data_IF_672360812252
#
_entry.id   IF_672360812252
#
_cell.length_a   1.000
_cell.length_b   1.000
_cell.length_c   1.000
_cell.angle_alpha   90.00
_cell.angle_beta   90.00
_cell.angle_gamma   90.00
#
_symmetry.space_group_name_H-M   'P 1'
#
loop_
_entity.id
_entity.type
_entity.pdbx_description
1 polymer ?
#
# COMPACT_ATOMS: atom_id res chain seq x y z
N UNK A 1 -7.33 6.07 -19.60
CA UNK A 1 -8.52 5.27 -19.60
C UNK A 1 -8.41 4.28 -18.80
N UNK A 2 -8.67 4.23 -17.04
CA UNK A 2 -8.46 3.49 -16.36
C UNK A 2 -9.84 2.54 -16.09
N UNK A 3 -10.41 1.29 -16.69
CA UNK A 3 -11.42 0.67 -16.46
C UNK A 3 -11.84 0.75 -15.17
N UNK A 4 -12.83 1.19 -14.21
CA UNK A 4 -13.49 1.34 -13.04
C UNK A 4 -13.94 -0.02 -12.94
N UNK A 5 -13.50 -0.42 -12.04
CA UNK A 5 -13.86 -1.87 -11.16
C UNK A 5 -16.01 -2.12 -11.33
N UNK A 6 -16.00 -2.99 -11.97
CA UNK A 6 -17.32 -3.56 -12.15
C UNK A 6 -18.31 -3.53 -10.73
N UNK A 7 -17.22 -3.28 -9.38
CA UNK A 7 -17.85 -3.15 -8.06
C UNK A 7 -17.38 -1.87 -7.31
N UNK A 8 -18.62 -0.96 -6.89
CA UNK A 8 -18.63 -0.34 -5.81
C UNK A 8 -17.71 0.21 -5.03
N UNK A 9 -16.89 1.19 -4.97
CA UNK A 9 -15.62 1.06 -3.59
C UNK A 9 -15.83 0.74 -2.21
N UNK A 10 -16.76 1.11 -1.78
CA UNK A 10 -17.67 0.85 -0.91
C UNK A 10 -17.54 -0.55 -0.30
N UNK A 11 -18.24 -1.20 -1.10
CA UNK A 11 -18.49 -2.72 -1.42
C UNK A 11 -16.65 -3.32 -1.79
N UNK A 12 -15.96 -3.00 -2.16
CA UNK A 12 -14.01 -3.22 -2.63
C UNK A 12 -13.98 -3.33 -1.31
N UNK A 13 -13.59 -2.32 0.02
CA UNK A 13 -13.37 -2.36 0.85
C UNK A 13 -14.06 -3.41 1.87
N UNK A 14 -15.44 -3.33 2.19
CA UNK A 14 -16.14 -4.24 2.81
C UNK A 14 -15.50 -5.86 2.55
N UNK A 15 -15.36 -5.84 1.11
CA UNK A 15 -14.31 -7.40 0.51
C UNK A 15 -13.29 -7.91 1.27
N UNK A 16 -12.28 -6.68 0.93
CA UNK A 16 -11.46 -6.68 1.30
C UNK A 16 -10.72 -7.04 3.10
N UNK A 17 -11.84 -6.45 3.59
CA UNK A 17 -11.25 -6.44 5.06
C UNK A 17 -11.99 -8.09 5.35
N UNK A 18 -12.62 -8.34 5.07
CA UNK A 18 -13.46 -9.78 5.29
C UNK A 18 -11.96 -11.04 4.79
N UNK A 19 -11.72 -10.59 3.96
CA UNK A 19 -10.25 -11.17 3.09
C UNK A 19 -9.12 -11.19 4.16
N UNK A 20 -8.75 -10.38 4.96
CA UNK A 20 -7.83 -10.09 5.74
C UNK A 20 -8.16 -10.69 7.55
N UNK A 21 -9.20 -10.92 7.23
CA UNK A 21 -10.10 -11.71 8.48
C UNK A 21 -10.05 -13.28 8.42
N UNK A 22 -9.54 -13.45 7.66
CA UNK A 22 -9.05 -15.00 6.84
C UNK A 22 -10.47 -15.69 6.37
N UNK A 23 -11.59 -14.56 5.83
CA UNK A 23 -12.29 -15.59 4.83
C UNK A 23 -11.77 -16.02 3.44
N UNK A 24 -12.49 -16.37 2.81
CA UNK A 24 -12.01 -17.75 1.81
C UNK A 24 -12.70 -16.74 0.92
N UNK A 25 -11.97 -16.66 -0.67
CA UNK A 25 -12.41 -15.98 -1.49
C UNK A 25 -13.75 -15.99 -2.17
N UNK A 26 -14.06 -17.80 -1.81
CA UNK A 26 -15.67 -18.09 -2.30
C UNK A 26 -16.61 -17.57 -1.62
N UNK A 27 -16.35 -17.96 0.26
CA UNK A 27 -17.13 -17.16 0.70
C UNK A 27 -17.55 -15.84 0.71
N UNK A 28 -16.84 -15.03 0.55
CA UNK A 28 -16.71 -13.81 0.40
C UNK A 28 -17.71 -13.58 -1.57
N UNK A 29 -17.32 -14.03 -2.03
CA UNK A 29 -18.07 -13.56 -3.33
C UNK A 29 -19.49 -13.86 -3.27
N UNK A 30 -19.88 -15.41 -2.81
CA UNK A 30 -20.90 -15.93 -2.79
C UNK A 30 -21.97 -14.89 -1.85
N UNK A 31 -20.79 -13.93 -1.07
CA UNK A 31 -22.29 -13.03 0.12
C UNK A 31 -22.13 -11.65 -0.49
N UNK A 32 -21.74 -11.21 -1.20
CA UNK A 32 -21.37 -10.12 -2.15
C UNK A 32 -22.83 -10.50 -3.28
N UNK A 33 -22.90 -11.54 -3.97
CA UNK A 33 -23.04 -12.27 -4.92
C UNK A 33 -22.59 -11.55 -6.02
N UNK A 34 -21.60 -11.71 -6.45
CA UNK A 34 -20.69 -11.86 -7.86
C UNK A 34 -19.28 -13.09 -7.64
N UNK A 35 -19.01 -12.54 -8.90
CA UNK A 35 -17.92 -14.09 -9.28
C UNK A 35 -16.97 -14.22 -8.38
N UNK A 36 -16.11 -15.29 -7.92
CA UNK A 36 -15.06 -15.14 -7.61
C UNK A 36 -13.89 -14.48 -8.08
N UNK A 37 -14.00 -14.40 -9.44
CA UNK A 37 -12.50 -14.07 -10.39
C UNK A 37 -12.49 -12.65 -10.08
N UNK A 38 -13.93 -12.14 -9.88
CA UNK A 38 -13.96 -10.42 -9.28
C UNK A 38 -13.25 -9.96 -7.98
N UNK A 39 -13.83 -11.44 -7.10
CA UNK A 39 -13.19 -11.12 -5.78
C UNK A 39 -11.29 -11.35 -5.82
N UNK A 40 -11.28 -12.16 -6.29
CA UNK A 40 -9.79 -12.70 -6.50
C UNK A 40 -8.63 -11.55 -7.34
N UNK A 41 -9.43 -10.64 -8.30
CA UNK A 41 -8.80 -9.68 -9.07
C UNK A 41 -8.57 -8.82 -7.99
N UNK A 42 -9.63 -8.46 -7.52
CA UNK A 42 -9.90 -7.14 -6.35
C UNK A 42 -8.58 -7.64 -5.15
N UNK A 43 -8.47 -8.72 -4.80
CA UNK A 43 -7.65 -8.79 -3.94
C UNK A 43 -5.79 -8.98 -4.65
N UNK A 44 -6.11 -9.87 -5.32
CA UNK A 44 -4.58 -9.32 -6.08
C UNK A 44 -4.30 -8.00 -6.41
N UNK A 45 -5.07 -7.18 -6.74
CA UNK A 45 -5.17 -5.97 -7.06
C UNK A 45 -4.95 -5.16 -5.66
N UNK A 46 -5.24 -5.49 -4.52
CA UNK A 46 -5.08 -4.76 -3.19
C UNK A 46 -4.09 -5.02 -2.48
N UNK A 47 -3.29 -6.75 -2.58
CA UNK A 47 -2.07 -7.36 -2.50
C UNK A 47 -0.71 -6.60 -3.12
N UNK A 48 -1.42 -6.41 -4.56
CA UNK A 48 -0.19 -5.74 -5.32
C UNK A 48 -0.11 -4.43 -5.46
N UNK A 49 -1.20 -3.79 -4.57
CA UNK A 49 -1.11 -2.16 -4.81
C UNK A 49 -1.09 -1.83 -3.37
N UNK A 50 -0.72 -2.45 -2.87
CA UNK A 50 -0.91 -2.84 -1.10
C UNK A 50 -1.02 -1.57 -0.47
N UNK A 51 -1.87 -1.02 -0.46
CA UNK A 51 -2.34 0.66 -0.04
C UNK A 51 -1.59 1.20 1.48
N UNK A 52 -0.27 1.41 0.90
CA UNK A 52 0.89 2.81 1.23
C UNK A 52 1.12 2.08 2.85
N UNK A 53 2.12 1.25 2.70
CA UNK A 53 3.67 1.01 3.76
C UNK A 53 4.74 2.20 3.18
N UNK A 54 4.41 2.17 1.88
CA UNK A 54 5.08 3.44 1.25
C UNK A 54 4.56 4.44 1.90
N UNK A 55 3.23 5.16 1.63
CA UNK A 55 3.42 6.26 2.46
C UNK A 55 4.15 6.95 4.04
N UNK A 56 4.34 5.52 4.99
CA UNK A 56 4.46 5.75 6.36
C UNK A 56 6.21 5.82 5.91
N UNK A 57 7.07 5.43 4.72
CA UNK A 57 8.29 5.01 4.33
C UNK A 57 8.77 6.19 3.32
N UNK A 58 8.50 7.80 3.09
CA UNK A 58 8.95 8.75 2.12
C UNK A 58 9.84 8.39 1.67
N UNK A 59 11.26 7.64 2.15
CA UNK A 59 12.26 7.51 1.88
C UNK A 59 13.18 6.23 1.08
N UNK A 60 12.02 5.23 1.23
CA UNK A 60 12.79 4.22 0.84
C UNK A 60 11.70 4.26 -1.06
N UNK A 61 12.97 3.50 -1.58
CA UNK A 61 12.66 3.88 -3.55
C UNK A 61 12.15 2.52 -3.57
N UNK A 62 11.23 2.34 -4.81
CA UNK A 62 10.71 1.13 -5.66
C UNK A 62 11.84 -0.38 -5.62
N UNK A 63 12.88 -0.06 -5.11
CA UNK A 63 13.61 -1.64 -5.01
C UNK A 63 13.17 -2.10 -3.53
N UNK A 64 13.26 -1.30 -2.66
CA UNK A 64 13.24 -1.48 -1.50
C UNK A 64 11.93 -1.87 -1.21
N UNK A 65 10.77 -1.46 -1.56
CA UNK A 65 9.54 -1.48 -1.54
C UNK A 65 9.51 -2.80 -2.06
N UNK A 66 9.74 -3.35 -3.11
CA UNK A 66 9.39 -4.34 -3.61
C UNK A 66 9.85 -5.66 -2.77
N UNK A 67 11.12 -5.58 -2.06
CA UNK A 67 11.75 -7.12 -0.76
C UNK A 67 10.85 -6.62 -0.30
N UNK A 68 10.26 -5.27 0.67
CA UNK A 68 9.48 -5.41 1.80
C UNK A 68 8.34 -6.33 1.25
N UNK A 69 7.10 -6.00 0.07
CA UNK A 69 6.43 -6.58 -0.55
C UNK A 69 6.86 -8.04 -0.26
N UNK A 70 7.64 -8.29 -1.46
CA UNK A 70 8.18 -10.00 -1.34
C UNK A 70 8.16 -10.56 0.22
N UNK A 71 8.90 -9.85 1.29
CA UNK A 71 9.22 -10.41 2.32
C UNK A 71 7.29 -10.84 2.95
N UNK A 72 6.75 -9.51 3.04
CA UNK A 72 5.51 -9.76 3.28
C UNK A 72 4.47 -10.44 2.85
N UNK A 73 4.06 -10.33 1.49
CA UNK A 73 3.38 -10.87 0.86
C UNK A 73 3.71 -12.35 -0.02
N UNK A 74 4.75 -12.58 -0.42
CA UNK A 74 5.59 -13.99 -0.64
C UNK A 74 4.98 -13.70 -2.33
N UNK A 75 5.18 -12.82 -2.77
CA UNK A 75 4.75 -12.57 -3.76
C UNK A 75 5.61 -11.52 -4.48
N UNK A 76 6.51 -12.18 -5.64
CA UNK A 76 7.68 -11.52 -6.43
C UNK A 76 6.80 -10.21 -7.42
N UNK A 77 7.40 -9.31 -7.24
CA UNK A 77 6.78 -8.15 -8.25
C UNK A 77 8.32 -7.57 -8.31
N UNK A 78 7.85 -7.14 -10.07
CA UNK A 78 9.30 -6.12 -10.37
C UNK A 78 9.50 -4.50 -9.98
N UNK A 79 10.40 -4.34 -10.05
CA UNK A 79 10.46 -2.58 -9.65
C UNK A 79 9.97 -1.62 -10.58
N UNK A 80 9.87 -2.34 -11.69
CA UNK A 80 9.16 -1.20 -12.42
C UNK A 80 7.13 -1.42 -12.58
N UNK A 81 7.06 -2.42 -11.98
CA UNK A 81 5.37 -2.77 -11.83
C UNK A 81 5.26 -2.23 -10.14
N UNK A 82 6.03 -1.58 -9.26
CA UNK A 82 5.90 -0.72 -8.26
C UNK A 82 5.83 0.61 -8.62
N UNK A 83 6.80 0.99 -9.53
CA UNK A 83 6.87 1.88 -10.07
C UNK A 83 5.56 2.68 -10.69
N UNK A 84 4.87 1.72 -11.77
CA UNK A 84 4.07 1.97 -12.86
C UNK A 84 2.79 2.42 -11.64
N UNK A 85 3.06 1.69 -10.38
CA UNK A 85 1.72 1.48 -9.69
C UNK A 85 1.59 2.97 -8.45
N UNK A 86 2.87 3.38 -7.81
CA UNK A 86 3.31 4.21 -7.51
C UNK A 86 2.18 5.72 -8.39
N UNK A 87 2.98 5.46 -9.36
CA UNK A 87 2.02 6.84 -10.24
C UNK A 87 0.60 6.52 -10.79
N UNK A 88 0.31 5.40 -10.65
CA UNK A 88 -1.38 5.33 -10.79
C UNK A 88 -1.91 6.18 -9.41
N UNK A 89 -1.36 5.81 -8.38
CA UNK A 89 -1.81 6.37 -6.97
C UNK A 89 -1.25 7.90 -6.80
N UNK A 90 -0.75 8.44 -8.03
CA UNK A 90 -0.53 9.61 -7.50
C UNK A 90 1.11 10.04 -6.75
N UNK A 91 1.43 8.87 -6.54
CA UNK A 91 2.54 8.99 -5.87
C UNK A 91 3.89 9.08 -6.56
N UNK A 92 4.76 10.55 -6.74
CA UNK A 92 5.92 10.92 -6.96
C UNK A 92 6.48 10.78 -6.42
N UNK A 93 8.21 10.86 -6.98
CA UNK A 93 9.53 11.28 -5.87
C UNK A 93 9.36 13.06 -5.90
N UNK A 94 9.29 13.51 -4.50
CA UNK A 94 9.39 14.72 -4.62
C UNK A 94 11.28 15.19 -4.31
N UNK A 95 10.90 16.47 -4.83
CA UNK A 95 12.48 17.30 -3.55
C UNK A 95 12.68 16.91 -2.64
N UNK A 96 13.54 16.53 -2.11
CA UNK A 96 13.49 17.25 -0.57
C UNK A 96 14.14 18.21 -0.25
N UNK A 97 13.19 18.54 1.09
CA UNK A 97 12.99 20.26 1.53
C UNK A 97 15.22 20.30 1.47
N UNK A 98 15.56 21.60 1.23
CA UNK A 98 16.26 22.07 1.36
C UNK A 98 16.74 22.50 3.15
N UNK A 99 17.24 21.56 3.65
CA UNK A 99 17.10 22.36 5.29
C UNK A 99 18.27 21.75 5.80
N UNK A 100 19.07 22.35 6.68
CA UNK A 100 20.50 22.10 7.50
C UNK A 100 20.25 20.57 8.03
N UNK A 101 21.04 20.00 7.81
CA UNK A 101 20.65 18.08 8.38
C UNK A 101 20.82 18.21 9.87
N UNK A 102 19.66 17.60 10.03
CA UNK A 102 19.40 17.39 12.06
C UNK A 102 20.77 16.04 12.10
N UNK A 103 21.76 16.51 12.73
CA UNK A 103 21.89 15.47 13.57
C UNK A 103 21.01 14.06 14.23
N UNK A 104 21.70 12.76 14.34
CA UNK A 104 20.45 12.25 15.27
C UNK A 104 20.08 12.95 16.69
N UNK A 105 21.43 13.27 17.36
CA UNK A 105 21.38 14.44 18.60
C UNK A 105 20.46 15.40 18.38
N UNK A 106 20.95 16.30 17.55
CA UNK A 106 19.43 17.24 17.62
C UNK A 106 18.40 16.55 17.41
N UNK A 107 17.94 15.81 16.88
CA UNK A 107 16.49 14.95 16.59
C UNK A 107 15.71 14.67 18.08
N UNK A 108 16.99 13.38 18.52
CA UNK A 108 16.55 12.87 19.84
C UNK A 108 16.24 13.97 20.86
N UNK A 109 17.21 15.43 20.84
CA UNK A 109 16.98 16.28 22.40
C UNK A 109 15.37 17.39 21.68
N UNK A 110 15.42 17.20 20.34
CA UNK A 110 13.82 18.11 19.76
C UNK A 110 12.80 17.49 20.26
N UNK A 111 12.86 15.59 20.30
CA UNK A 111 11.98 14.91 20.61
C UNK A 111 11.75 15.15 22.12
N UNK A 112 12.81 14.96 22.88
CA UNK A 112 12.41 15.24 24.14
C UNK A 112 11.62 15.88 24.66
N UNK A 113 12.43 17.72 24.32
CA UNK A 113 11.35 18.99 24.62
C UNK A 113 10.10 19.08 24.41
N UNK A 114 9.67 17.97 22.75
CA UNK A 114 8.15 18.51 22.80
C UNK A 114 7.27 17.06 23.46
N UNK A 115 8.02 16.24 24.17
CA UNK A 115 6.88 15.08 24.74
C UNK A 115 7.32 15.84 25.83
N UNK A 116 7.81 16.33 26.97
CA UNK A 116 7.94 17.54 27.92
C UNK A 116 7.24 18.47 28.08
N UNK A 117 7.39 18.94 27.22
CA UNK A 117 5.97 20.28 27.31
C UNK A 117 5.40 20.09 26.05
#
# INVERSE_FOLDING_TARGET
>A
MSQQSDLPESMAWRVIGRLESGQTQRSVADAVGVARSVVARLWNRFQETGNLTARRNRTENATQLQRQLLLATGRKMSSQTVRNRLHDGGLYARRPMVCIPLTPRHRAARRRWATEH
#
